data_IF_056941327158
#
_entry.id   IF_056941327158
#
_cell.length_a   1.000
_cell.length_b   1.000
_cell.length_c   1.000
_cell.angle_alpha   90.00
_cell.angle_beta   90.00
_cell.angle_gamma   90.00
#
_symmetry.space_group_name_H-M   'P 1'
#
loop_
_entity.id
_entity.type
_entity.pdbx_description
1 polymer ?
#
# COMPACT_ATOMS: atom_id res chain seq x y z
N UNK A 1 -18.79 58.79 -17.24
CA UNK A 1 -19.07 58.05 -18.35
C UNK A 1 -17.62 57.08 -18.67
N UNK A 2 -17.97 55.80 -17.79
CA UNK A 2 -16.49 54.61 -18.08
C UNK A 2 -16.54 53.80 -19.05
N UNK A 3 -15.38 54.35 -19.89
CA UNK A 3 -15.23 53.11 -21.39
C UNK A 3 -14.48 52.39 -20.48
N UNK A 4 -14.94 50.99 -20.43
CA UNK A 4 -14.63 49.40 -19.90
C UNK A 4 -13.54 49.04 -21.45
N UNK A 5 -12.49 49.12 -21.51
CA UNK A 5 -11.24 49.10 -21.90
C UNK A 5 -10.59 47.47 -22.26
N UNK A 6 -12.04 46.34 -22.69
CA UNK A 6 -11.88 45.12 -22.71
C UNK A 6 -11.19 45.00 -24.24
N UNK A 7 -10.12 44.64 -24.77
CA UNK A 7 -9.17 44.34 -25.48
C UNK A 7 -9.37 42.91 -25.47
N UNK A 8 -9.91 42.33 -26.85
CA UNK A 8 -10.12 40.91 -27.15
C UNK A 8 -8.88 39.78 -27.23
N UNK A 9 -7.65 40.80 -27.12
CA UNK A 9 -6.11 39.84 -26.82
C UNK A 9 -6.05 39.46 -25.28
N UNK A 10 -5.97 40.60 -24.41
CA UNK A 10 -6.10 40.81 -23.23
C UNK A 10 -6.48 39.21 -22.51
N UNK A 11 -7.71 38.78 -22.96
CA UNK A 11 -8.41 37.49 -22.19
C UNK A 11 -7.26 36.70 -22.88
N UNK A 12 -6.99 36.48 -23.71
CA UNK A 12 -6.16 35.56 -24.65
C UNK A 12 -4.48 35.46 -24.00
N UNK A 13 -3.92 36.86 -23.19
CA UNK A 13 -2.95 36.76 -22.68
C UNK A 13 -2.79 36.10 -21.33
N UNK A 14 -4.22 36.30 -20.50
CA UNK A 14 -5.04 36.21 -19.20
C UNK A 14 -4.93 34.40 -19.24
N UNK A 15 -5.74 33.22 -20.33
CA UNK A 15 -5.90 32.25 -20.33
C UNK A 15 -4.43 31.96 -20.44
N UNK A 16 -3.50 32.10 -21.49
CA UNK A 16 -2.35 31.60 -21.27
C UNK A 16 -1.36 31.55 -19.83
N UNK A 17 -1.50 32.84 -19.38
CA UNK A 17 -0.76 33.10 -18.20
C UNK A 17 -1.32 31.97 -17.03
N UNK A 18 -2.84 31.40 -17.31
CA UNK A 18 -3.26 31.16 -16.18
C UNK A 18 -3.12 29.68 -16.66
N UNK A 19 -3.03 29.27 -18.07
CA UNK A 19 -2.49 27.58 -18.30
C UNK A 19 -1.28 27.53 -17.79
N UNK A 20 -0.37 28.17 -17.97
CA UNK A 20 1.28 28.13 -17.60
C UNK A 20 1.45 28.05 -16.01
N UNK A 21 0.35 29.20 -15.39
CA UNK A 21 0.56 29.23 -13.91
C UNK A 21 -0.03 27.90 -13.42
N UNK A 22 -1.07 26.98 -14.24
CA UNK A 22 -1.62 25.66 -13.88
C UNK A 22 -0.25 24.41 -14.20
N UNK A 23 0.39 24.70 -15.36
CA UNK A 23 1.21 24.15 -15.58
C UNK A 23 2.59 23.46 -14.56
N UNK A 24 2.98 24.99 -13.96
CA UNK A 24 3.38 25.31 -12.78
C UNK A 24 3.17 24.98 -11.38
N UNK A 25 2.04 24.95 -11.28
CA UNK A 25 1.15 24.46 -9.75
C UNK A 25 1.33 22.92 -9.99
N UNK A 26 1.51 22.04 -11.24
CA UNK A 26 1.30 21.08 -11.51
C UNK A 26 3.29 20.30 -10.83
N UNK A 27 3.97 20.77 -11.51
CA UNK A 27 5.47 20.59 -10.78
C UNK A 27 6.24 21.65 -9.71
N UNK A 28 5.10 22.26 -8.68
CA UNK A 28 5.74 23.20 -8.15
C UNK A 28 5.47 21.90 -6.73
N UNK A 29 6.58 21.88 -5.67
CA UNK A 29 7.00 21.01 -4.91
C UNK A 29 6.03 19.59 -4.17
N UNK A 30 6.48 18.67 -4.60
CA UNK A 30 7.19 17.28 -4.17
C UNK A 30 7.66 18.21 -2.78
N UNK A 31 7.42 18.40 -1.52
CA UNK A 31 7.78 18.18 -0.09
C UNK A 31 7.44 16.52 0.22
N UNK A 32 7.81 15.84 -0.67
CA UNK A 32 8.06 14.39 0.25
C UNK A 32 8.93 14.31 0.87
N UNK A 33 8.35 14.63 2.37
CA UNK A 33 9.25 13.83 3.59
C UNK A 33 9.61 12.89 3.36
N UNK A 34 10.76 13.02 2.85
CA UNK A 34 11.82 12.27 2.80
C UNK A 34 12.11 11.40 4.22
N UNK A 35 11.22 10.16 4.78
CA UNK A 35 11.16 9.47 5.99
C UNK A 35 12.79 9.11 6.38
N UNK A 36 13.53 10.30 7.10
CA UNK A 36 14.81 9.56 7.52
C UNK A 36 15.08 9.23 8.49
N UNK A 37 13.79 8.37 8.98
CA UNK A 37 13.93 6.76 9.82
C UNK A 37 14.42 5.83 9.43
N UNK A 38 15.69 5.50 10.38
CA UNK A 38 16.46 4.64 10.44
C UNK A 38 16.31 3.53 11.05
N UNK A 39 16.15 2.95 9.65
CA UNK A 39 15.56 1.35 10.31
C UNK A 39 16.84 0.57 10.94
N UNK A 40 18.04 0.67 10.67
CA UNK A 40 19.10 0.16 10.71
C UNK A 40 20.58 0.73 10.56
N UNK A 41 22.04 0.74 11.17
CA UNK A 41 22.90 0.80 10.68
C UNK A 41 23.93 0.12 11.18
N UNK A 42 24.89 0.15 10.30
CA UNK A 42 26.34 -0.42 10.06
C UNK A 42 27.09 -0.07 10.29
N UNK A 43 27.54 -0.10 10.95
CA UNK A 43 28.78 0.71 11.39
C UNK A 43 28.62 2.47 11.69
N UNK A 44 28.90 3.04 10.62
CA UNK A 44 28.80 4.52 10.74
C UNK A 44 27.65 4.84 9.65
N UNK A 45 27.26 4.26 9.13
CA UNK A 45 26.54 4.20 8.03
C UNK A 45 25.15 3.91 8.34
N UNK A 46 24.24 4.46 7.82
CA UNK A 46 22.69 4.42 8.21
C UNK A 46 21.75 3.84 7.25
N UNK A 47 21.10 2.97 7.24
CA UNK A 47 19.65 2.73 6.27
C UNK A 47 18.33 3.32 6.65
N UNK A 48 18.11 4.26 5.70
CA UNK A 48 16.87 4.81 6.06
C UNK A 48 15.80 3.67 5.21
N UNK A 49 14.44 3.98 5.80
CA UNK A 49 12.95 3.52 5.69
C UNK A 49 13.16 3.49 4.01
N UNK A 50 13.01 4.90 3.28
CA UNK A 50 12.97 4.92 1.90
C UNK A 50 14.14 4.30 1.32
N UNK A 51 15.10 3.76 1.73
CA UNK A 51 15.75 3.24 1.14
C UNK A 51 15.54 1.68 1.17
N UNK A 52 15.02 1.09 2.54
CA UNK A 52 14.60 -0.11 2.04
C UNK A 52 13.59 -0.60 1.30
N UNK A 53 12.38 0.46 1.30
CA UNK A 53 11.20 0.79 0.32
C UNK A 53 11.42 0.55 -0.98
N UNK A 54 12.72 1.55 -1.21
CA UNK A 54 12.99 1.29 -2.69
C UNK A 54 13.38 -0.02 -3.13
N UNK A 55 14.43 -0.39 -2.22
CA UNK A 55 15.32 -1.81 -2.52
C UNK A 55 14.24 -3.12 -2.65
N UNK A 56 13.09 -2.98 -1.84
CA UNK A 56 11.99 -3.68 -1.78
C UNK A 56 10.91 -3.48 -3.03
N UNK A 57 10.74 -2.59 -3.58
CA UNK A 57 9.73 -1.75 -4.79
C UNK A 57 10.28 -2.89 -6.22
N UNK A 58 11.96 -2.14 -5.71
CA UNK A 58 12.45 -2.75 -6.95
C UNK A 58 13.18 -3.77 -7.25
N UNK A 59 12.92 -4.86 -6.08
CA UNK A 59 12.96 -6.16 -6.11
C UNK A 59 12.09 -7.14 -6.78
N UNK A 60 10.67 -6.71 -5.86
CA UNK A 60 9.08 -7.77 -6.82
C UNK A 60 7.96 -6.48 -6.12
N UNK A 61 8.58 -5.27 -6.30
CA UNK A 61 7.02 -4.48 -6.13
C UNK A 61 5.81 -4.88 -7.03
N UNK A 62 6.62 -5.30 -8.34
CA UNK A 62 5.45 -5.29 -9.95
C UNK A 62 4.79 -6.43 -9.53
N UNK A 63 5.28 -7.41 -8.89
CA UNK A 63 4.20 -9.07 -8.20
C UNK A 63 3.72 -8.39 -6.92
N UNK A 64 3.95 -8.13 -6.35
CA UNK A 64 3.52 -7.60 -4.81
C UNK A 64 2.48 -6.51 -5.38
N UNK A 65 2.15 -5.84 -5.82
CA UNK A 65 1.59 -5.03 -6.70
C UNK A 65 0.42 -5.87 -7.21
N UNK A 66 0.46 -6.41 -7.90
CA UNK A 66 -0.16 -7.67 -9.40
C UNK A 66 -0.97 -8.42 -8.01
N UNK A 67 -0.40 -9.20 -6.95
CA UNK A 67 -0.97 -9.83 -6.19
C UNK A 67 -2.20 -9.10 -4.98
N UNK A 68 -1.69 -7.88 -4.77
CA UNK A 68 -2.25 -7.02 -4.27
C UNK A 68 -3.69 -6.51 -4.83
N UNK A 69 -3.36 -6.24 -6.22
CA UNK A 69 -4.50 -5.93 -7.30
C UNK A 69 -5.77 -7.39 -7.15
N UNK A 70 -5.39 -8.68 -7.63
CA UNK A 70 -6.00 -9.46 -7.64
C UNK A 70 -6.65 -9.68 -6.53
N UNK A 71 -6.08 -9.78 -4.93
CA UNK A 71 -6.75 -9.44 -3.79
C UNK A 71 -7.94 -8.70 -3.73
N UNK A 72 -7.59 -7.57 -3.55
CA UNK A 72 -9.07 -6.47 -4.12
C UNK A 72 -9.47 -6.86 -4.38
N UNK A 73 -9.50 -7.36 -6.23
CA UNK A 73 -10.80 -7.53 -6.61
C UNK A 73 -11.24 -9.01 -5.85
N UNK A 74 -10.87 -9.87 -5.11
CA UNK A 74 -11.70 -11.07 -4.68
C UNK A 74 -12.38 -10.50 -3.53
N UNK A 75 -11.89 -9.61 -2.48
CA UNK A 75 -12.30 -9.49 -1.31
C UNK A 75 -13.58 -8.60 -2.06
N UNK A 76 -13.77 -7.36 -3.27
CA UNK A 76 -14.71 -6.62 -3.66
C UNK A 76 -15.77 -7.51 -4.01
N UNK A 77 -15.37 -8.82 -5.19
CA UNK A 77 -16.92 -9.34 -5.40
C UNK A 77 -17.34 -10.24 -4.36
N UNK A 78 -16.49 -10.74 -3.22
CA UNK A 78 -16.73 -11.35 -2.41
C UNK A 78 -18.04 -10.28 -1.33
N UNK A 79 -17.84 -9.30 -1.28
CA UNK A 79 -18.35 -8.25 -0.56
C UNK A 79 -19.57 -7.98 -1.07
N UNK A 80 -19.24 -7.59 -2.54
CA UNK A 80 -20.59 -7.92 -3.30
C UNK A 80 -21.79 -8.53 -3.60
N UNK A 81 -21.48 -9.91 -3.32
CA UNK A 81 -21.91 -11.01 -3.08
C UNK A 81 -22.70 -11.54 -1.52
N UNK A 82 -22.07 -10.79 -0.64
CA UNK A 82 -22.33 -10.71 0.93
C UNK A 82 -21.53 -12.58 1.12
N UNK A 83 -20.82 -12.67 1.02
CA UNK A 83 -19.53 -14.06 1.34
C UNK A 83 -19.04 -13.29 2.16
N UNK A 84 -19.51 -13.89 3.65
CA UNK A 84 -18.46 -13.42 4.74
C UNK A 84 -17.69 -14.87 5.54
N UNK A 85 -16.82 -15.22 5.37
CA UNK A 85 -15.91 -16.04 6.24
C UNK A 85 -16.50 -16.40 7.83
N UNK A 86 -16.89 -17.83 8.50
CA UNK A 86 -17.58 -17.54 10.24
C UNK A 86 -16.27 -18.17 10.25
N UNK A 87 -16.10 -17.41 11.98
CA UNK A 87 -15.76 -18.20 12.78
C UNK A 87 -15.57 -19.54 13.18
N UNK A 88 -16.27 -20.28 12.77
CA UNK A 88 -16.08 -22.10 12.65
C UNK A 88 -15.77 -22.42 11.74
N UNK A 89 -15.72 -21.76 10.47
CA UNK A 89 -15.14 -22.09 9.19
C UNK A 89 -13.43 -21.50 9.50
N UNK A 90 -13.13 -20.88 9.99
CA UNK A 90 -11.87 -20.54 10.33
C UNK A 90 -11.13 -21.11 11.13
N UNK A 91 -12.09 -21.44 12.44
CA UNK A 91 -11.42 -23.11 13.37
C UNK A 91 -11.57 -23.90 12.73
N UNK A 92 -12.56 -24.80 12.11
CA UNK A 92 -12.29 -25.86 11.55
C UNK A 92 -10.74 -25.99 10.22
N UNK A 93 -10.54 -24.99 9.98
CA UNK A 93 -9.49 -25.35 8.86
C UNK A 93 -8.31 -24.66 9.85
N UNK A 94 -8.15 -24.57 10.64
CA UNK A 94 -6.93 -24.76 11.75
C UNK A 94 -6.93 -25.86 12.74
N UNK A 95 -8.45 -26.35 13.11
CA UNK A 95 -8.10 -27.83 13.31
C UNK A 95 -7.68 -28.69 12.65
N UNK A 96 -7.99 -28.69 10.88
CA UNK A 96 -6.90 -29.58 9.68
C UNK A 96 -5.86 -29.18 10.09
N UNK A 97 -5.21 -27.47 10.01
CA UNK A 97 -3.82 -27.32 10.45
C UNK A 97 -2.75 -28.10 11.31
N UNK A 98 -3.85 -28.51 12.37
CA UNK A 98 -3.23 -28.96 13.78
C UNK A 98 -3.07 -30.66 13.54
N UNK A 99 -3.80 -31.04 12.87
CA UNK A 99 -3.87 -32.64 12.53
C UNK A 99 -2.33 -33.04 11.20
N UNK A 100 -2.38 -31.89 10.48
CA UNK A 100 -1.58 -31.73 9.61
C UNK A 100 0.02 -31.87 10.09
N UNK A 101 0.23 -31.07 11.11
CA UNK A 101 1.48 -30.37 12.02
C UNK A 101 1.97 -31.10 13.21
N UNK A 102 1.00 -32.35 13.33
CA UNK A 102 1.16 -32.83 14.56
C UNK A 102 0.91 -32.39 15.73
N UNK A 103 -0.54 -31.38 16.05
CA UNK A 103 -0.86 -30.81 16.67
C UNK A 103 -0.54 -29.26 16.71
N UNK A 104 -1.29 -28.57 18.02
CA UNK A 104 -1.70 -27.50 17.98
C UNK A 104 -0.22 -26.92 18.26
N UNK A 105 0.85 -27.28 19.32
CA UNK A 105 3.00 -27.24 19.14
C UNK A 105 3.01 -27.17 17.91
N UNK A 106 2.73 -27.99 17.47
CA UNK A 106 3.48 -28.82 16.14
C UNK A 106 3.36 -27.33 15.16
N UNK A 107 1.89 -27.01 15.02
CA UNK A 107 1.18 -25.91 14.06
C UNK A 107 2.11 -24.62 14.65
N UNK A 108 2.31 -24.31 15.66
CA UNK A 108 3.35 -23.09 16.30
C UNK A 108 4.15 -23.33 16.22
N UNK A 109 5.01 -24.03 16.52
CA UNK A 109 6.44 -24.12 16.14
C UNK A 109 6.83 -24.31 14.62
N UNK A 110 5.68 -24.53 13.37
CA UNK A 110 6.12 -24.25 12.33
C UNK A 110 5.63 -22.94 11.69
N UNK A 111 4.42 -22.32 11.86
CA UNK A 111 4.40 -20.62 11.85
C UNK A 111 5.48 -19.86 12.57
N UNK A 112 6.31 -20.16 13.80
CA UNK A 112 6.78 -19.15 14.83
C UNK A 112 8.17 -19.63 14.33
N UNK A 113 8.61 -20.51 13.15
CA UNK A 113 9.81 -20.70 12.27
C UNK A 113 10.09 -19.41 11.19
N UNK A 114 8.55 -19.14 10.67
CA UNK A 114 8.31 -17.65 9.95
C UNK A 114 8.38 -16.80 10.52
N UNK A 115 8.39 -16.33 11.83
CA UNK A 115 8.10 -15.49 12.80
C UNK A 115 6.34 -14.46 12.95
N UNK A 116 5.48 -15.82 12.24
CA UNK A 116 3.98 -15.44 12.89
C UNK A 116 3.59 -16.45 14.20
N UNK A 117 2.74 -15.35 14.83
CA UNK A 117 1.92 -15.71 15.36
C UNK A 117 0.36 -16.66 15.37
N UNK A 118 -0.10 -17.27 16.24
CA UNK A 118 -1.63 -18.19 16.01
C UNK A 118 -2.40 -16.83 15.24
N UNK A 119 -1.83 -16.10 15.79
CA UNK A 119 -3.15 -14.44 15.49
C UNK A 119 -3.06 -14.05 14.57
N UNK A 120 -1.89 -13.91 13.80
CA UNK A 120 -1.44 -13.35 12.23
C UNK A 120 -2.13 -14.35 11.59
N UNK A 121 -1.56 -15.85 11.76
CA UNK A 121 -2.28 -16.84 11.29
C UNK A 121 -3.94 -16.51 10.54
N UNK A 122 -4.98 -16.17 11.89
CA UNK A 122 -6.09 -16.24 11.91
C UNK A 122 -6.68 -14.94 11.20
N UNK A 123 -5.93 -13.46 11.21
CA UNK A 123 -6.35 -12.39 10.46
C UNK A 123 -5.93 -12.67 8.84
N UNK A 124 -5.00 -13.66 8.47
CA UNK A 124 -4.69 -14.04 7.19
C UNK A 124 -5.77 -14.98 6.75
N UNK A 125 -6.70 -15.75 7.36
CA UNK A 125 -8.17 -16.31 6.83
C UNK A 125 -9.60 -15.41 6.99
N UNK A 126 -9.43 -14.67 7.34
CA UNK A 126 -10.27 -13.42 7.45
C UNK A 126 -10.67 -11.93 6.73
#
# INVERSE_FOLDING_TARGET
MMKRFTSSNAYKYGLLVIVLALVISMTGCKKDGKNEEVVAKVSDEVITKDQLYDAMVEQNGEQVLNSLISEKIIDLEAKKQNIEVSDEEVEEKIDKMKENYGGEEGLKQAIAYYGFTMDDLKKGMT
#
